data_IF_861995902232
#
_entry.id   IF_861995902232
#
_cell.length_a   1.000
_cell.length_b   1.000
_cell.length_c   1.000
_cell.angle_alpha   90.00
_cell.angle_beta   90.00
_cell.angle_gamma   90.00
#
_symmetry.space_group_name_H-M   'P 1'
#
loop_
_entity.id
_entity.type
_entity.pdbx_description
1 polymer ?
#
# COMPACT_ATOMS: atom_id res chain seq x y z
N UNK A 1 -15.21 4.33 -3.77
CA UNK A 1 -14.22 2.92 -4.33
C UNK A 1 -13.03 3.03 -4.89
N UNK A 2 -12.01 2.33 -4.48
CA UNK A 2 -10.45 2.46 -4.67
C UNK A 2 -10.67 2.62 -6.15
N UNK A 3 -10.16 3.47 -6.94
CA UNK A 3 -9.80 3.04 -8.02
C UNK A 3 -7.77 2.94 -8.61
N UNK A 4 -7.88 1.75 -9.62
CA UNK A 4 -6.19 1.43 -9.55
C UNK A 4 -6.17 2.39 -10.46
N UNK A 5 -6.47 3.03 -11.37
CA UNK A 5 -6.26 4.27 -12.45
C UNK A 5 -5.59 5.43 -11.14
N UNK A 6 -6.29 5.73 -10.36
CA UNK A 6 -5.89 6.84 -9.02
C UNK A 6 -4.96 6.44 -8.49
N UNK A 7 -4.60 5.21 -8.13
CA UNK A 7 -3.25 4.80 -7.57
C UNK A 7 -2.45 4.97 -8.05
N UNK A 8 -2.28 4.11 -9.60
CA UNK A 8 -1.21 4.19 -10.54
C UNK A 8 -0.81 5.49 -11.00
N UNK A 9 -1.75 6.40 -11.12
CA UNK A 9 -1.36 7.79 -10.90
C UNK A 9 -0.67 8.80 -10.05
N UNK A 10 -0.95 8.19 -8.48
CA UNK A 10 -0.44 8.29 -7.43
C UNK A 10 1.04 7.92 -7.52
N UNK A 11 1.40 6.79 -8.04
CA UNK A 11 2.74 6.16 -7.35
C UNK A 11 3.14 6.39 -9.10
N UNK A 12 2.83 6.66 -10.24
CA UNK A 12 3.56 6.83 -11.56
C UNK A 12 3.43 5.80 -12.27
N UNK A 13 3.62 4.76 -12.06
CA UNK A 13 4.03 3.45 -12.54
C UNK A 13 3.31 1.94 -11.81
N UNK A 14 2.74 1.39 -12.62
CA UNK A 14 1.88 -0.01 -12.13
C UNK A 14 2.57 -0.67 -11.78
N UNK A 15 3.95 -1.29 -12.16
CA UNK A 15 5.13 -1.99 -11.62
C UNK A 15 5.67 -1.34 -10.18
N UNK A 16 5.87 -0.63 -10.09
CA UNK A 16 6.36 0.20 -8.71
C UNK A 16 4.94 -0.01 -7.79
N UNK A 17 3.54 0.39 -8.04
CA UNK A 17 2.12 0.03 -7.44
C UNK A 17 2.30 -1.52 -6.80
N UNK A 18 2.62 -2.39 -7.77
CA UNK A 18 2.49 -3.86 -7.45
C UNK A 18 3.73 -4.13 -6.60
N UNK A 19 4.64 -3.66 -6.64
CA UNK A 19 5.51 -3.64 -5.73
C UNK A 19 5.52 -3.11 -4.22
N UNK A 20 5.44 -2.07 -4.43
CA UNK A 20 4.87 -1.25 -2.88
C UNK A 20 3.89 -1.85 -2.06
N UNK A 21 2.82 -2.22 -2.94
CA UNK A 21 1.95 -2.77 -2.10
C UNK A 21 2.28 -4.22 -1.74
N UNK A 22 2.51 -5.58 -2.64
CA UNK A 22 3.60 -6.35 -2.07
C UNK A 22 4.07 -6.46 -0.64
N UNK A 23 5.09 -5.69 -0.95
CA UNK A 23 5.92 -5.07 0.26
C UNK A 23 5.68 -4.64 1.36
N UNK A 24 4.43 -4.21 1.24
CA UNK A 24 3.57 -3.41 2.47
C UNK A 24 2.48 -4.68 2.87
N UNK A 25 2.04 -5.11 2.35
CA UNK A 25 1.33 -6.22 2.74
C UNK A 25 1.95 -7.20 3.36
N UNK A 26 3.08 -7.70 2.94
CA UNK A 26 4.46 -8.88 4.02
C UNK A 26 4.39 -8.03 5.13
N UNK A 27 4.76 -6.76 5.32
CA UNK A 27 4.78 -6.35 6.59
C UNK A 27 3.58 -6.62 7.67
N UNK A 28 2.89 -6.02 6.79
CA UNK A 28 1.48 -6.52 7.65
C UNK A 28 1.21 -7.36 8.44
N UNK A 29 1.42 -8.50 7.18
CA UNK A 29 1.30 -10.24 7.62
C UNK A 29 2.54 -10.56 8.57
N UNK A 30 3.92 -9.73 8.73
CA UNK A 30 4.80 -9.65 9.76
C UNK A 30 4.08 -9.60 11.22
N UNK A 31 2.55 -8.82 10.81
CA UNK A 31 2.21 -8.08 11.98
C UNK A 31 3.16 -6.71 12.56
N UNK A 32 3.31 -5.65 11.32
CA UNK A 32 3.22 -4.43 11.30
C UNK A 32 2.30 -3.50 11.68
N UNK A 33 1.88 -2.63 12.16
CA UNK A 33 0.98 -1.90 13.06
C UNK A 33 0.52 -0.76 11.33
N UNK A 34 -1.02 -1.12 11.00
CA UNK A 34 -1.68 -0.71 10.39
C UNK A 34 -1.34 0.81 9.99
N UNK A 35 -1.07 1.45 9.31
CA UNK A 35 -1.51 3.18 9.09
C UNK A 35 -2.88 3.87 9.16
N UNK A 36 -3.91 3.07 8.78
CA UNK A 36 -5.41 3.46 9.19
C UNK A 36 -6.03 2.92 9.69
N UNK A 37 -6.72 3.08 10.63
CA UNK A 37 -7.83 2.38 11.41
C UNK A 37 -8.72 2.13 10.69
N UNK A 38 -9.26 0.84 10.30
CA UNK A 38 -10.17 0.17 9.62
C UNK A 38 -11.47 -0.64 10.95
N UNK A 39 -12.49 -0.18 10.58
CA UNK A 39 -13.78 -1.04 11.56
C UNK A 39 -13.67 -2.07 11.66
N UNK A 40 -13.39 -2.86 10.68
CA UNK A 40 -13.33 -4.49 10.71
C UNK A 40 -11.52 -5.01 10.36
N UNK A 41 -12.08 -6.37 10.86
CA UNK A 41 -10.48 -6.49 10.08
C UNK A 41 -10.07 -6.73 8.58
N UNK A 42 -9.71 -6.31 7.82
CA UNK A 42 -9.50 -6.79 6.30
C UNK A 42 -8.19 -7.74 6.06
N UNK A 43 -8.07 -7.78 5.02
CA UNK A 43 -6.96 -8.46 4.33
C UNK A 43 -5.30 -7.51 4.11
N UNK A 44 -4.12 -8.04 4.54
CA UNK A 44 -3.42 -6.95 4.90
C UNK A 44 -3.08 -6.25 3.42
N UNK A 45 -3.59 -7.11 2.00
CA UNK A 45 -3.62 -6.65 0.34
C UNK A 45 -5.00 -5.11 0.34
N UNK A 46 -5.62 -5.40 1.09
CA UNK A 46 -6.51 -4.08 1.15
C UNK A 46 -6.24 -2.92 2.14
N UNK A 47 -6.05 -3.34 3.49
CA UNK A 47 -4.86 -2.53 4.31
C UNK A 47 -3.83 -1.81 3.67
N UNK A 48 -3.10 -2.44 2.59
CA UNK A 48 -2.14 -1.61 1.56
C UNK A 48 -2.75 -0.94 0.91
N UNK A 49 -3.71 -0.87 0.29
CA UNK A 49 -4.01 -0.38 -0.45
C UNK A 49 -4.98 0.82 -0.09
N UNK A 50 -5.22 0.82 0.91
CA UNK A 50 -6.14 2.11 1.72
C UNK A 50 -4.95 2.74 2.46
N UNK A 51 -3.83 2.68 3.18
CA UNK A 51 -3.12 3.24 3.29
C UNK A 51 -2.13 4.20 2.02
N UNK A 52 -1.95 3.37 1.73
CA UNK A 52 -1.49 3.62 -0.39
C UNK A 52 -2.27 5.15 -0.66
N UNK A 53 -3.85 5.20 -0.41
CA UNK A 53 -4.56 6.15 -1.16
C UNK A 53 -4.54 7.08 -0.11
N UNK A 54 -4.91 6.61 1.24
CA UNK A 54 -4.24 7.76 2.10
C UNK A 54 -3.29 8.90 2.46
N UNK A 55 -2.60 8.26 1.33
CA UNK A 55 -0.94 9.12 1.70
C UNK A 55 -0.04 8.33 2.61
N UNK A 56 -0.13 7.60 3.38
CA UNK A 56 0.56 6.94 4.52
C UNK A 56 1.87 6.56 3.83
N UNK A 57 1.79 6.14 2.92
CA UNK A 57 2.67 4.71 2.68
C UNK A 57 3.78 6.21 1.54
N UNK A 58 5.22 5.91 2.11
CA UNK A 58 6.35 6.68 1.19
C UNK A 58 7.49 5.34 1.16
N UNK A 59 7.63 5.56 0.01
CA UNK A 59 8.81 4.45 -0.67
C UNK A 59 9.64 5.34 -1.33
N UNK A 60 10.94 4.38 -1.66
CA UNK A 60 12.47 4.85 -1.92
C UNK A 60 13.02 3.77 -3.00
N UNK A 61 13.79 4.36 -3.56
CA UNK A 61 14.67 3.00 -4.75
C UNK A 61 15.87 3.44 -4.08
N UNK A 62 16.60 2.09 -3.32
CA UNK A 62 18.09 1.65 -2.81
C UNK A 62 18.26 1.39 -3.86
N UNK A 63 19.75 2.02 -4.38
CA UNK A 63 20.07 1.97 -5.19
C UNK A 63 21.66 1.06 -4.63
N UNK A 64 22.17 -0.12 -5.14
CA UNK A 64 22.90 -0.82 -4.73
C UNK A 64 24.16 -0.53 -4.55
#
# INVERSE_FOLDING_TARGET
MLSIDELVQKVGNIYILAIVIAKRAKQLNEGAVPLVELKEAHSPLFVALEELSAGKISFEFVEE
#
